data_IF_353383185970
#
_entry.id   IF_353383185970
#
_cell.length_a   1.000
_cell.length_b   1.000
_cell.length_c   1.000
_cell.angle_alpha   90.00
_cell.angle_beta   90.00
_cell.angle_gamma   90.00
#
_symmetry.space_group_name_H-M   'P 1'
#
loop_
_entity.id
_entity.type
_entity.pdbx_description
1 polymer ?
#
# COMPACT_ATOMS: atom_id res chain seq x y z
N UNK A 1 -5.12 -16.92 -0.70
CA UNK A 1 -6.30 -17.86 -1.70
C UNK A 1 -5.38 -18.48 -2.74
N UNK A 2 -3.91 -18.08 -2.85
CA UNK A 2 -3.40 -18.73 -4.32
C UNK A 2 -3.69 -17.79 -5.28
N UNK A 3 -4.23 -17.45 -6.03
CA UNK A 3 -4.59 -16.69 -6.82
C UNK A 3 -3.51 -15.71 -7.37
N UNK A 4 -2.58 -14.76 -6.66
CA UNK A 4 -1.47 -14.78 -7.18
C UNK A 4 -0.72 -15.25 -7.84
N UNK A 5 -0.45 -16.68 -6.85
CA UNK A 5 0.59 -17.48 -7.32
C UNK A 5 -0.33 -18.38 -8.78
N UNK A 6 -1.10 -18.58 -8.73
CA UNK A 6 -1.57 -19.19 -10.11
C UNK A 6 -1.77 -18.73 -11.37
N UNK A 7 -1.59 -17.03 -11.40
CA UNK A 7 -1.65 -16.38 -12.14
C UNK A 7 -0.18 -16.19 -12.72
N UNK A 8 0.90 -16.05 -11.50
CA UNK A 8 2.27 -16.18 -11.75
C UNK A 8 2.83 -17.91 -12.55
N UNK A 9 2.21 -18.80 -11.94
CA UNK A 9 2.39 -19.91 -12.59
C UNK A 9 2.40 -20.10 -14.02
N UNK A 10 2.03 -19.10 -14.71
CA UNK A 10 1.48 -19.18 -16.17
C UNK A 10 2.79 -18.43 -16.77
N UNK A 11 3.68 -17.40 -15.83
CA UNK A 11 4.73 -17.06 -16.47
C UNK A 11 5.86 -17.18 -15.90
N UNK A 12 6.55 -18.40 -15.63
CA UNK A 12 7.15 -19.05 -14.66
C UNK A 12 7.40 -20.13 -14.73
N UNK A 13 8.68 -20.71 -14.37
CA UNK A 13 8.66 -21.85 -14.27
C UNK A 13 8.29 -22.78 -12.99
N UNK A 14 8.21 -22.09 -11.61
CA UNK A 14 8.00 -22.35 -10.32
C UNK A 14 7.64 -21.10 -9.86
N UNK A 15 6.67 -21.76 -9.01
CA UNK A 15 6.33 -20.60 -8.34
C UNK A 15 5.93 -21.19 -6.67
N UNK A 16 6.82 -20.26 -5.31
CA UNK A 16 7.20 -20.74 -4.24
C UNK A 16 6.19 -19.98 -3.73
N UNK A 17 5.00 -19.70 -3.13
CA UNK A 17 4.44 -18.55 -2.55
C UNK A 17 4.27 -19.66 -0.35
N UNK A 18 4.36 -18.38 0.28
CA UNK A 18 4.33 -18.22 1.57
C UNK A 18 2.92 -17.57 2.39
N UNK A 19 2.46 -18.47 3.41
CA UNK A 19 1.06 -17.57 4.00
C UNK A 19 1.20 -18.16 5.50
N UNK A 20 1.24 -17.33 6.17
CA UNK A 20 1.59 -17.26 7.59
C UNK A 20 -0.11 -17.67 8.61
N UNK A 21 -0.71 -17.07 7.65
CA UNK A 21 -2.07 -17.50 8.12
C UNK A 21 -2.67 -19.23 7.75
N UNK A 22 -2.21 -19.89 8.72
CA UNK A 22 -2.62 -21.49 8.29
C UNK A 22 -3.62 -21.88 8.19
N UNK A 23 -5.04 -21.70 8.51
CA UNK A 23 -6.58 -21.84 7.59
C UNK A 23 -6.46 -21.19 6.21
N UNK A 24 -5.86 -20.04 5.78
CA UNK A 24 -5.23 -19.65 4.42
C UNK A 24 -4.67 -20.30 4.03
N UNK A 25 -3.38 -20.51 4.57
CA UNK A 25 -2.34 -21.44 3.66
C UNK A 25 -2.98 -22.84 3.39
N UNK A 26 -3.66 -23.50 4.52
CA UNK A 26 -3.88 -24.92 4.28
C UNK A 26 -5.39 -24.87 3.01
N UNK A 27 -5.95 -23.28 2.68
CA UNK A 27 -6.92 -23.83 1.75
C UNK A 27 -6.43 -23.33 0.45
N UNK A 28 -5.11 -22.45 0.19
CA UNK A 28 -4.30 -22.26 -0.56
C UNK A 28 -3.88 -23.77 -1.02
N UNK A 29 -3.49 -24.50 -0.52
CA UNK A 29 -2.89 -26.12 -1.09
C UNK A 29 -3.36 -26.41 -1.51
N UNK A 30 -5.52 -26.79 -0.83
CA UNK A 30 -5.75 -27.54 -1.07
C UNK A 30 -6.60 -27.08 -2.67
N UNK A 31 -6.94 -25.92 -3.35
CA UNK A 31 -7.07 -25.10 -4.05
C UNK A 31 -6.01 -25.58 -5.21
N UNK A 32 -5.02 -25.10 -4.92
CA UNK A 32 -3.43 -25.34 -5.93
C UNK A 32 -3.39 -26.76 -6.62
N UNK A 33 -4.15 -27.65 -6.15
CA UNK A 33 -3.90 -29.30 -5.66
C UNK A 33 -5.25 -29.89 -6.78
N UNK A 34 -6.59 -28.89 -6.08
CA UNK A 34 -7.53 -29.42 -6.78
C UNK A 34 -7.38 -29.27 -8.43
N UNK A 35 -6.81 -27.64 -8.88
CA UNK A 35 -6.83 -27.27 -9.93
C UNK A 35 -5.77 -27.58 -10.85
N UNK A 36 -4.95 -29.06 -10.27
CA UNK A 36 -4.11 -29.35 -11.11
C UNK A 36 -2.88 -28.66 -11.33
N UNK A 37 -2.38 -27.36 -10.56
CA UNK A 37 -0.86 -26.74 -11.13
C UNK A 37 0.26 -27.51 -10.16
N UNK A 38 1.25 -27.99 -11.08
CA UNK A 38 2.25 -28.80 -10.64
C UNK A 38 3.32 -27.89 -10.59
N UNK A 39 3.18 -26.66 -10.85
CA UNK A 39 4.47 -26.06 -10.22
C UNK A 39 4.32 -24.60 -9.61
N UNK A 40 3.52 -24.90 -8.35
CA UNK A 40 2.96 -24.16 -7.24
C UNK A 40 3.44 -24.63 -6.49
N UNK A 41 4.60 -24.54 -5.31
CA UNK A 41 4.59 -25.00 -4.10
C UNK A 41 4.17 -24.20 -2.95
N UNK A 42 3.47 -24.67 -2.10
CA UNK A 42 2.59 -23.50 -0.92
C UNK A 42 3.54 -24.15 0.12
N UNK A 43 3.89 -23.00 1.17
CA UNK A 43 4.38 -23.10 2.58
C UNK A 43 3.86 -22.27 3.75
N UNK A 44 3.41 -23.14 4.36
CA UNK A 44 2.53 -22.49 5.29
C UNK A 44 4.14 -21.83 6.79
N UNK A 45 4.01 -20.41 6.67
CA UNK A 45 5.35 -20.32 7.52
C UNK A 45 5.08 -18.69 7.26
N UNK A 46 6.12 -18.08 8.47
CA UNK A 46 6.77 -16.72 8.22
C UNK A 46 7.43 -16.26 6.96
N UNK A 47 6.52 -15.39 5.95
CA UNK A 47 7.27 -14.70 4.48
C UNK A 47 8.52 -14.12 5.17
N UNK A 48 8.26 -13.44 6.43
CA UNK A 48 9.60 -12.32 6.77
C UNK A 48 11.02 -13.57 6.34
N UNK A 49 11.03 -14.78 6.61
CA UNK A 49 11.92 -15.87 6.68
C UNK A 49 12.47 -16.17 5.14
N UNK A 50 11.95 -15.62 4.21
CA UNK A 50 11.61 -16.32 2.77
C UNK A 50 11.57 -18.06 2.96
N UNK A 51 12.51 -18.33 1.70
CA UNK A 51 12.27 -20.32 1.69
C UNK A 51 13.77 -20.87 1.25
N UNK A 52 14.84 -20.22 1.70
CA UNK A 52 16.13 -20.56 1.56
C UNK A 52 16.43 -21.82 0.88
N UNK A 53 15.37 -22.97 1.42
CA UNK A 53 15.79 -24.53 0.84
C UNK A 53 15.87 -24.13 -1.08
N UNK A 54 15.01 -23.29 -1.49
CA UNK A 54 15.14 -23.14 -2.87
C UNK A 54 15.45 -21.89 -3.32
N UNK A 55 16.08 -21.33 -2.73
CA UNK A 55 17.05 -20.09 -2.93
C UNK A 55 18.00 -20.44 -4.03
N UNK A 56 18.77 -19.72 -5.29
CA UNK A 56 18.34 -18.25 -4.95
C UNK A 56 17.02 -17.95 -5.95
N UNK A 57 16.01 -17.59 -5.67
CA UNK A 57 15.39 -16.75 -6.41
C UNK A 57 15.74 -15.33 -7.63
N UNK A 58 15.09 -15.59 -8.84
CA UNK A 58 14.88 -14.55 -9.95
C UNK A 58 14.08 -13.45 -9.54
N UNK A 59 12.56 -13.56 -9.01
CA UNK A 59 11.58 -12.44 -8.99
C UNK A 59 11.45 -12.82 -6.92
N UNK A 60 11.35 -11.91 -6.44
CA UNK A 60 10.11 -11.67 -5.30
C UNK A 60 9.47 -10.87 -5.04
N UNK A 61 8.02 -11.38 -4.74
CA UNK A 61 6.87 -10.41 -4.73
C UNK A 61 6.62 -10.13 -3.35
N UNK A 62 6.63 -9.50 -2.70
CA UNK A 62 5.82 -9.25 -1.16
C UNK A 62 4.79 -8.73 -1.04
N UNK A 63 3.53 -9.55 -0.96
CA UNK A 63 2.30 -9.04 -0.86
C UNK A 63 1.67 -8.05 0.45
N UNK A 64 2.45 -7.76 1.34
CA UNK A 64 2.48 -7.30 2.84
C UNK A 64 3.37 -6.35 2.62
N UNK A 65 3.15 -5.51 3.45
CA UNK A 65 4.15 -4.17 4.12
C UNK A 65 5.21 -4.80 5.18
N UNK A 66 6.31 -5.00 5.26
CA UNK A 66 6.95 -4.70 5.61
C UNK A 66 7.72 -3.13 6.12
N UNK A 67 8.22 -2.49 7.47
CA UNK A 67 8.79 -1.49 7.58
C UNK A 67 9.99 -1.05 6.91
N UNK A 68 10.78 -2.47 6.77
CA UNK A 68 12.18 -2.47 6.10
C UNK A 68 12.65 -3.53 4.99
N UNK A 69 13.06 -3.93 4.32
CA UNK A 69 13.34 -5.01 3.31
C UNK A 69 13.59 -6.27 4.43
N UNK A 70 13.00 -7.65 4.45
CA UNK A 70 13.59 -8.49 5.53
C UNK A 70 14.67 -8.82 4.73
N UNK A 71 15.95 -8.99 5.41
CA UNK A 71 17.47 -9.16 5.32
C UNK A 71 17.91 -10.32 4.20
N UNK A 72 16.67 -11.71 4.88
CA UNK A 72 16.66 -13.12 4.15
C UNK A 72 16.16 -13.11 2.82
N UNK A 73 15.05 -12.20 2.59
CA UNK A 73 14.60 -11.90 1.12
C UNK A 73 15.60 -11.71 -0.07
N UNK A 74 16.79 -10.26 1.01
CA UNK A 74 17.77 -9.47 -0.21
C UNK A 74 18.33 -11.20 -0.24
N UNK A 75 18.85 -12.05 0.74
CA UNK A 75 20.07 -12.57 0.69
C UNK A 75 19.91 -14.14 -0.28
N UNK A 76 18.39 -14.29 -0.43
CA UNK A 76 17.41 -15.35 -1.49
C UNK A 76 17.81 -14.77 -2.82
N UNK A 77 17.66 -13.26 -2.69
CA UNK A 77 17.71 -12.85 -4.35
C UNK A 77 18.97 -13.29 -5.24
N UNK A 78 18.89 -13.74 -6.10
CA UNK A 78 19.91 -13.93 -7.35
C UNK A 78 20.20 -12.54 -7.60
N UNK A 79 21.69 -12.63 -7.87
CA UNK A 79 22.45 -11.12 -8.72
C UNK A 79 21.45 -11.42 -10.12
N UNK A 80 21.24 -10.02 -10.29
CA UNK A 80 20.37 -9.23 -11.51
C UNK A 80 18.95 -9.91 -11.23
N UNK A 81 18.61 -10.11 -10.06
CA UNK A 81 17.36 -10.50 -9.67
C UNK A 81 16.38 -9.44 -9.41
N UNK A 82 15.05 -9.55 -9.03
CA UNK A 82 14.31 -8.44 -9.09
C UNK A 82 13.23 -8.97 -7.53
N UNK A 83 12.84 -7.69 -6.66
CA UNK A 83 12.44 -7.53 -5.98
C UNK A 83 11.32 -6.81 -5.67
N UNK A 84 9.86 -6.86 -5.36
CA UNK A 84 8.89 -5.94 -5.91
C UNK A 84 8.21 -5.94 -4.14
N UNK A 85 8.26 -4.85 -3.72
CA UNK A 85 8.02 -5.54 -2.17
C UNK A 85 6.90 -3.90 -1.53
N UNK A 86 6.13 -3.38 -1.13
CA UNK A 86 5.92 -2.01 -0.33
C UNK A 86 6.54 -1.60 0.79
N UNK A 87 6.81 -0.73 1.01
CA UNK A 87 7.84 -0.30 2.13
C UNK A 87 6.74 0.88 2.66
N UNK A 88 6.91 0.97 3.93
CA UNK A 88 6.82 2.13 4.27
C UNK A 88 6.27 1.86 6.05
N UNK A 89 5.49 2.52 6.67
CA UNK A 89 4.64 2.89 7.45
C UNK A 89 3.35 2.24 7.84
N UNK A 90 2.61 2.19 8.69
CA UNK A 90 0.91 1.09 8.31
C UNK A 90 0.90 1.64 7.57
N UNK A 91 0.01 3.27 7.54
CA UNK A 91 -0.60 4.28 6.92
C UNK A 91 -0.05 4.83 5.83
N UNK A 92 1.63 4.53 5.53
CA UNK A 92 1.97 5.69 4.17
C UNK A 92 3.24 4.83 3.72
N UNK A 93 2.60 3.65 2.53
CA UNK A 93 3.64 2.94 1.96
C UNK A 93 3.99 3.33 0.57
N UNK A 94 4.84 3.18 0.18
CA UNK A 94 5.29 2.85 -1.24
C UNK A 94 5.41 1.68 -2.03
N UNK A 95 5.25 1.60 -3.25
CA UNK A 95 5.65 0.13 -3.94
C UNK A 95 6.79 0.43 -4.33
N UNK A 96 8.12 -0.48 -4.08
CA UNK A 96 9.41 -0.19 -4.84
C UNK A 96 9.64 -1.26 -5.25
N UNK A 97 10.60 -1.32 -6.26
CA UNK A 97 11.16 -2.83 -7.46
C UNK A 97 12.63 -2.16 -6.85
N UNK A 98 13.39 -3.35 -6.34
CA UNK A 98 14.79 -3.40 -5.90
C UNK A 98 15.19 -4.26 -7.24
N UNK A 99 16.33 -3.97 -7.81
CA UNK A 99 17.17 -4.82 -8.43
C UNK A 99 18.45 -5.07 -7.77
N UNK A 100 19.09 -6.33 -7.72
CA UNK A 100 20.37 -6.62 -7.11
C UNK A 100 21.54 -6.51 -7.97
N UNK A 101 22.14 -5.60 -7.84
CA UNK A 101 23.57 -5.22 -8.67
C UNK A 101 24.79 -5.48 -8.10
N UNK A 102 25.89 -6.25 -8.12
CA UNK A 102 27.13 -6.39 -7.59
C UNK A 102 26.81 -6.17 -5.87
N UNK A 103 26.42 -7.08 -5.69
CA UNK A 103 25.51 -7.60 -4.17
C UNK A 103 24.69 -6.67 -3.49
N UNK A 104 24.82 -5.19 -4.35
CA UNK A 104 23.68 -4.27 -3.63
C UNK A 104 22.04 -4.26 -4.11
N UNK A 105 21.32 -3.38 -3.60
CA UNK A 105 20.09 -3.05 -4.26
C UNK A 105 19.68 -2.07 -4.96
N UNK A 106 19.97 -1.61 -5.66
CA UNK A 106 19.09 0.09 -6.44
C UNK A 106 17.92 -0.53 -6.29
N UNK A 107 17.53 0.67 -6.40
CA UNK A 107 15.98 0.76 -6.03
C UNK A 107 15.20 1.90 -6.69
N UNK A 108 14.11 1.30 -7.09
CA UNK A 108 12.97 2.32 -8.23
C UNK A 108 11.95 2.36 -7.17
N UNK A 109 11.27 3.90 -7.23
CA UNK A 109 10.15 3.95 -6.57
C UNK A 109 9.06 4.11 -7.47
N UNK A 110 7.77 3.06 -7.62
CA UNK A 110 6.78 2.90 -8.73
C UNK A 110 5.09 3.86 -8.20
N UNK A 111 4.91 3.25 -6.79
CA UNK A 111 3.82 4.04 -6.81
C UNK A 111 3.40 4.03 -5.27
N UNK A 112 2.77 5.27 -4.82
CA UNK A 112 2.25 4.97 -3.66
C UNK A 112 0.91 4.24 -3.26
N UNK A 113 0.99 3.38 -2.22
CA UNK A 113 0.23 2.02 -2.47
C UNK A 113 -0.19 1.70 -0.39
N UNK A 114 -1.13 0.71 -0.64
CA UNK A 114 -1.28 0.93 0.56
C UNK A 114 -1.92 -1.13 0.72
N UNK A 115 -0.72 -1.82 1.78
CA UNK A 115 -1.05 -2.73 1.90
C UNK A 115 -1.50 -3.60 3.33
N UNK A 116 -1.63 -4.44 3.47
CA UNK A 116 -1.46 -5.07 5.02
C UNK A 116 -0.10 -5.30 5.40
N UNK A 117 -0.14 -4.49 6.98
CA UNK A 117 1.23 -5.29 7.55
C UNK A 117 1.77 -6.62 7.20
N UNK A 118 2.77 -6.47 7.37
CA UNK A 118 3.76 -7.83 7.28
C UNK A 118 3.55 -8.39 8.94
N UNK A 119 2.99 -9.13 9.27
CA UNK A 119 2.62 -10.20 10.37
C UNK A 119 3.90 -10.98 10.88
N UNK A 120 3.86 -11.77 12.05
CA UNK A 120 4.76 -12.08 12.08
C UNK A 120 5.98 -11.77 12.83
N UNK A 121 7.63 -11.63 12.37
CA UNK A 121 9.04 -11.38 13.35
C UNK A 121 8.89 -10.10 12.74
N UNK A 122 8.04 -9.70 11.22
CA UNK A 122 8.37 -8.08 10.90
C UNK A 122 7.62 -7.31 11.46
N UNK A 123 6.40 -7.87 12.10
CA UNK A 123 5.12 -6.99 12.96
C UNK A 123 5.78 -6.77 14.25
N UNK A 124 6.78 -7.69 14.84
CA UNK A 124 7.51 -7.95 16.21
C UNK A 124 8.86 -6.88 16.86
N UNK A 125 9.18 -7.06 15.14
CA UNK A 125 10.43 -6.19 15.28
C UNK A 125 10.11 -4.51 15.06
N UNK A 126 8.74 -4.09 14.42
CA UNK A 126 8.20 -3.03 14.44
C UNK A 126 8.03 -2.16 15.30
N UNK A 127 9.09 -0.89 15.47
CA UNK A 127 8.90 0.13 16.31
C UNK A 127 7.38 0.59 15.95
N UNK A 128 7.31 1.16 17.53
CA UNK A 128 5.93 1.56 17.35
C UNK A 128 6.12 2.93 17.15
N UNK A 129 5.16 3.59 16.09
CA UNK A 129 5.02 4.88 15.64
C UNK A 129 5.82 6.42 16.68
N UNK A 130 7.05 7.19 16.64
CA UNK A 130 7.31 8.06 17.27
C UNK A 130 6.08 9.03 17.46
N UNK A 131 5.92 8.38 18.74
CA UNK A 131 4.36 8.74 19.56
C UNK A 131 4.36 10.28 19.82
N UNK A 132 5.42 10.74 19.47
CA UNK A 132 5.91 12.39 20.36
C UNK A 132 4.94 13.72 19.71
N UNK A 133 3.82 13.43 18.61
CA UNK A 133 3.63 14.39 17.44
C UNK A 133 2.30 14.41 17.60
N UNK A 134 1.82 15.26 17.75
CA UNK A 134 0.46 15.37 17.03
C UNK A 134 -0.01 15.23 15.64
N UNK A 135 -0.72 14.15 15.30
CA UNK A 135 -0.93 13.49 13.59
C UNK A 135 -1.30 14.23 13.32
N UNK A 136 -0.03 14.61 12.16
CA UNK A 136 -0.95 15.42 10.86
C UNK A 136 -1.19 15.03 9.47
N UNK A 137 -2.08 15.31 8.80
CA UNK A 137 -1.87 14.50 7.21
C UNK A 137 -0.29 15.39 6.44
N UNK A 138 -0.07 14.65 5.83
CA UNK A 138 1.32 14.62 5.39
C UNK A 138 0.82 15.25 3.79
N UNK A 139 2.07 16.15 3.26
CA UNK A 139 1.74 17.34 2.08
C UNK A 139 0.14 17.42 2.37
N UNK A 140 -0.27 18.75 3.38
CA UNK A 140 -1.62 18.68 3.37
C UNK A 140 -2.07 20.01 2.01
N UNK A 141 -1.25 20.45 2.20
CA UNK A 141 -1.19 21.60 1.01
C UNK A 141 -1.15 21.33 -0.33
N UNK A 142 -0.19 20.64 -0.31
CA UNK A 142 -0.34 19.68 -2.20
C UNK A 142 1.01 20.51 -2.50
N UNK A 143 2.10 21.22 -2.07
CA UNK A 143 2.93 21.84 -2.41
C UNK A 143 4.72 21.05 -2.92
N UNK A 144 4.02 19.68 -1.79
CA UNK A 144 5.54 18.63 -2.77
C UNK A 144 5.13 18.18 -4.04
N UNK A 145 5.95 17.99 -4.84
CA UNK A 145 5.39 17.47 -6.29
C UNK A 145 6.37 15.64 -6.03
N UNK A 146 5.10 15.03 -6.68
CA UNK A 146 5.86 13.72 -7.04
C UNK A 146 6.12 13.89 -8.51
N UNK A 147 6.71 12.89 -9.17
CA UNK A 147 6.28 12.06 -10.28
C UNK A 147 5.62 11.91 -11.23
N UNK A 148 4.84 12.84 -12.08
CA UNK A 148 3.56 12.49 -12.89
C UNK A 148 2.41 12.83 -11.42
N UNK A 149 2.05 11.79 -11.94
CA UNK A 149 0.65 11.37 -10.99
C UNK A 149 0.63 11.02 -9.23
N UNK A 150 1.85 11.13 -9.52
CA UNK A 150 2.15 10.87 -7.81
C UNK A 150 1.64 12.00 -6.91
N UNK A 151 1.11 11.78 -5.67
CA UNK A 151 0.91 12.97 -4.87
C UNK A 151 1.44 12.53 -3.71
N UNK A 152 2.91 13.14 -3.34
CA UNK A 152 3.42 12.56 -2.07
C UNK A 152 2.49 12.52 -0.46
N UNK A 153 2.53 11.62 -0.02
CA UNK A 153 1.08 10.91 1.43
C UNK A 153 0.02 11.12 0.81
N UNK A 154 -0.19 11.27 -0.60
CA UNK A 154 -2.02 10.55 -0.80
C UNK A 154 -1.89 9.15 -1.76
N UNK A 155 -2.65 8.33 -1.21
CA UNK A 155 -3.15 7.08 -2.09
C UNK A 155 -4.10 6.97 -2.62
N UNK A 156 -4.21 5.93 -3.45
CA UNK A 156 -5.15 5.80 -4.48
C UNK A 156 -6.07 6.91 -5.25
N UNK A 157 -4.99 7.59 -5.74
CA UNK A 157 -5.25 8.76 -6.49
C UNK A 157 -5.65 8.59 -7.61
N UNK A 158 -6.54 9.13 -7.82
CA UNK A 158 -7.67 8.91 -9.08
C UNK A 158 -8.01 9.66 -9.66
N UNK A 159 -8.60 10.13 -11.06
CA UNK A 159 -9.02 11.38 -11.31
C UNK A 159 -8.59 12.60 -11.02
N UNK A 160 -7.16 12.60 -10.66
CA UNK A 160 -7.18 13.69 -9.58
C UNK A 160 -5.09 14.20 -9.67
N UNK A 161 -5.25 15.82 -9.81
CA UNK A 161 -3.79 16.02 -10.47
C UNK A 161 -3.86 17.56 -9.40
N UNK A 162 -2.46 17.41 -9.04
CA UNK A 162 -1.98 18.73 -8.34
C UNK A 162 -1.87 20.04 -9.58
N UNK A 163 -2.34 20.88 -9.27
CA UNK A 163 -2.37 22.00 -9.88
C UNK A 163 -1.59 23.30 -9.48
N UNK A 164 -1.27 24.23 -10.26
CA UNK A 164 -0.61 25.60 -9.63
C UNK A 164 -2.07 26.24 -9.56
N UNK A 165 -2.23 27.11 -8.70
CA UNK A 165 -3.37 27.71 -7.90
C UNK A 165 -3.47 29.21 -7.23
N UNK A 166 -2.78 30.17 -7.97
CA UNK A 166 -2.42 31.30 -7.01
C UNK A 166 -3.82 31.86 -5.99
N UNK A 167 -4.81 31.41 -6.05
CA UNK A 167 -5.91 31.44 -5.38
C UNK A 167 -6.10 30.73 -3.93
N UNK A 168 -5.48 29.37 -4.19
CA UNK A 168 -5.01 28.46 -3.08
C UNK A 168 -4.89 28.67 -1.47
N UNK A 169 -5.45 28.69 -0.30
CA UNK A 169 -5.79 29.11 0.99
C UNK A 169 -4.34 29.41 1.40
N UNK A 170 -3.38 28.19 1.20
CA UNK A 170 -2.10 27.81 1.93
C UNK A 170 -1.37 27.23 0.78
N UNK A 171 -0.59 27.74 0.81
CA UNK A 171 0.66 27.28 -0.63
C UNK A 171 0.50 28.42 -2.11
N UNK A 172 0.89 27.36 -3.27
CA UNK A 172 0.22 27.68 -4.15
C UNK A 172 -0.61 26.51 -5.30
N UNK A 173 -0.19 25.81 -4.41
CA UNK A 173 -1.00 24.43 -5.49
C UNK A 173 -2.32 23.91 -4.50
N UNK A 174 -3.08 23.31 -5.43
CA UNK A 174 -3.91 22.29 -4.78
C UNK A 174 -4.19 20.80 -5.72
N UNK A 175 -5.44 20.09 -5.06
CA UNK A 175 -5.26 18.80 -5.58
C UNK A 175 -7.19 19.27 -6.50
N UNK A 176 -7.22 18.96 -7.46
CA UNK A 176 -7.98 18.88 -8.08
C UNK A 176 -8.89 17.61 -8.77
N UNK A 177 -10.26 17.40 -8.63
CA UNK A 177 -10.93 16.34 -8.30
C UNK A 177 -11.65 16.28 -9.60
N UNK A 178 -11.52 15.86 -11.00
CA UNK A 178 -12.26 15.73 -12.23
C UNK A 178 -12.73 14.41 -12.54
N UNK A 179 -13.95 14.63 -12.34
CA UNK A 179 -14.45 13.16 -12.71
C UNK A 179 -15.05 12.95 -14.41
N UNK A 180 -14.37 12.81 -14.68
CA UNK A 180 -14.32 12.64 -17.02
C UNK A 180 -14.44 11.57 -16.53
N UNK A 181 -14.55 10.52 -15.87
CA UNK A 181 -15.14 8.97 -16.53
C UNK A 181 -16.01 8.60 -15.83
N UNK A 182 -17.20 8.44 -16.63
CA UNK A 182 -18.49 8.02 -16.04
C UNK A 182 -18.01 6.11 -15.59
N UNK A 183 -18.70 6.43 -14.32
CA UNK A 183 -18.79 4.86 -13.51
C UNK A 183 -17.35 4.81 -12.30
N UNK A 184 -16.23 5.84 -12.61
CA UNK A 184 -15.34 5.77 -11.60
C UNK A 184 -15.39 7.02 -11.27
N UNK A 185 -15.13 6.93 -9.35
CA UNK A 185 -14.98 8.27 -8.80
C UNK A 185 -13.44 8.57 -8.52
N UNK A 186 -13.53 10.25 -8.88
CA UNK A 186 -12.50 11.03 -8.53
C UNK A 186 -12.17 11.04 -7.11
N UNK A 187 -11.45 10.49 -6.47
CA UNK A 187 -10.72 10.64 -5.27
C UNK A 187 -9.27 10.69 -4.93
N UNK A 188 -8.67 11.11 -4.03
CA UNK A 188 -7.32 10.33 -2.90
C UNK A 188 -7.60 10.49 -1.42
N UNK A 189 -6.69 9.40 -1.05
CA UNK A 189 -6.63 9.08 0.52
C UNK A 189 -5.87 9.33 1.17
N UNK A 190 -5.56 9.54 2.68
CA UNK A 190 -4.46 9.45 3.10
C UNK A 190 -5.38 8.58 4.62
N UNK A 191 -4.21 8.04 5.04
CA UNK A 191 -4.26 7.93 6.76
C UNK A 191 -3.43 8.15 7.58
N UNK A 192 -3.90 8.01 8.39
CA UNK A 192 -3.03 9.14 9.86
C UNK A 192 -3.75 8.42 11.40
N UNK A 193 -1.90 7.90 11.53
CA UNK A 193 -2.30 7.05 13.03
C UNK A 193 -2.72 8.12 14.29
N UNK A 194 -3.60 7.50 14.75
CA UNK A 194 -3.94 8.19 15.83
C UNK A 194 -3.98 6.75 17.19
N UNK A 195 -3.40 7.93 18.41
CA UNK A 195 -3.13 7.01 19.51
C UNK A 195 -4.90 7.31 20.53
N UNK A 196 -5.85 6.70 20.45
CA UNK A 196 -7.32 6.85 21.15
C UNK A 196 -7.20 6.75 22.37
N UNK A 197 -6.15 6.62 23.07
CA UNK A 197 -6.26 6.71 24.74
C UNK A 197 -5.54 8.05 25.19
N UNK A 198 -4.85 8.83 23.91
CA UNK A 198 -4.15 10.11 24.17
C UNK A 198 -5.07 11.10 23.61
N UNK A 199 -5.41 11.20 22.26
CA UNK A 199 -6.34 11.81 21.50
C UNK A 199 -8.31 11.45 21.47
N UNK A 200 -8.30 12.74 22.68
CA UNK A 200 -10.17 12.39 22.62
C UNK A 200 -10.39 13.05 21.62
N UNK A 201 -10.02 13.97 20.43
CA UNK A 201 -10.90 14.54 19.80
C UNK A 201 -10.14 15.33 18.81
N UNK A 202 -10.71 15.38 17.20
CA UNK A 202 -9.80 15.47 15.98
C UNK A 202 -10.52 16.68 15.30
N UNK A 203 -10.01 17.50 14.91
CA UNK A 203 -10.72 18.58 14.03
C UNK A 203 -9.69 18.62 12.84
N UNK A 204 -10.68 17.86 11.91
CA UNK A 204 -10.28 18.25 10.16
C UNK A 204 -10.50 19.58 9.53
N UNK A 205 -9.88 20.82 9.32
CA UNK A 205 -10.53 21.76 8.18
C UNK A 205 -9.97 21.83 6.68
N UNK A 206 -11.02 21.86 5.68
CA UNK A 206 -10.74 21.53 4.39
C UNK A 206 -10.95 22.79 3.69
N UNK A 207 -10.61 23.64 3.02
CA UNK A 207 -10.66 24.87 1.57
C UNK A 207 -11.12 23.65 1.04
N UNK A 208 -12.77 24.41 0.20
CA UNK A 208 -13.32 23.07 -1.09
C UNK A 208 -13.76 24.17 -1.75
N UNK A 209 -13.50 24.37 -3.59
CA UNK A 209 -14.04 25.04 -4.27
C UNK A 209 -14.39 23.96 -4.99
N UNK A 210 -15.27 24.21 -6.05
CA UNK A 210 -16.70 23.14 -6.86
C UNK A 210 -16.63 24.13 -8.47
N UNK A 211 -16.67 23.95 -9.68
CA UNK A 211 -16.77 24.34 -10.90
C UNK A 211 -17.38 23.79 -11.60
N UNK A 212 -18.73 23.79 -12.13
CA UNK A 212 -18.95 22.85 -13.21
C UNK A 212 -19.56 21.61 -12.79
N UNK A 213 -20.38 21.83 -11.48
CA UNK A 213 -20.83 20.66 -10.52
C UNK A 213 -23.00 20.98 -11.26
N UNK A 214 -22.68 19.50 -12.06
CA UNK A 214 -24.44 20.02 -12.49
C UNK A 214 -24.94 18.49 -11.37
N UNK A 215 -24.97 18.92 -10.00
CA UNK A 215 -24.99 17.79 -9.32
C UNK A 215 -26.83 17.48 -9.39
N UNK A 216 -27.98 16.69 -9.75
CA UNK A 216 -28.94 16.44 -8.88
C UNK A 216 -28.96 16.21 -7.83
N UNK A 217 -30.25 16.28 -6.57
CA UNK A 217 -30.10 15.59 -5.30
C UNK A 217 -29.54 14.60 -4.71
N UNK A 218 -28.74 13.79 -5.13
CA UNK A 218 -28.19 12.57 -4.61
C UNK A 218 -27.11 12.88 -3.84
N UNK A 219 -27.20 12.73 -2.51
CA UNK A 219 -26.21 13.13 -1.79
C UNK A 219 -24.97 12.34 -2.06
N UNK A 220 -24.79 10.88 -2.45
CA UNK A 220 -24.20 10.08 -2.89
C UNK A 220 -23.10 10.92 -3.82
N UNK A 221 -23.57 11.17 -4.81
CA UNK A 221 -22.50 12.13 -5.85
C UNK A 221 -22.26 13.17 -5.46
N UNK A 222 -22.10 14.01 -4.66
CA UNK A 222 -21.73 15.09 -3.84
C UNK A 222 -20.40 15.14 -3.50
N UNK A 223 -19.41 16.44 -4.28
CA UNK A 223 -17.72 16.00 -3.61
C UNK A 223 -18.29 16.10 -2.41
N UNK A 224 -17.13 15.21 -1.45
CA UNK A 224 -17.97 15.32 0.18
C UNK A 224 -16.10 15.21 0.77
N UNK A 225 -15.78 15.26 1.95
CA UNK A 225 -14.54 14.95 2.74
C UNK A 225 -15.47 13.67 3.62
N UNK A 226 -14.71 12.72 3.70
CA UNK A 226 -15.14 11.71 4.51
C UNK A 226 -13.77 10.86 5.66
N UNK A 227 -14.55 11.20 6.84
CA UNK A 227 -13.70 10.63 7.93
C UNK A 227 -14.18 9.50 8.23
N UNK A 228 -13.21 8.08 8.09
CA UNK A 228 -13.40 7.02 8.89
C UNK A 228 -12.48 6.46 10.00
N UNK A 229 -13.12 6.07 10.86
CA UNK A 229 -12.78 5.59 11.98
C UNK A 229 -12.48 4.19 12.47
N UNK A 230 -10.56 3.58 12.34
CA UNK A 230 -10.53 2.07 12.35
C UNK A 230 -9.96 1.96 14.13
N UNK A 231 -10.11 0.73 13.82
CA UNK A 231 -9.41 0.22 15.39
C UNK A 231 -8.01 -0.24 14.83
N UNK A 232 -7.67 -1.20 15.82
CA UNK A 232 -6.22 -1.43 15.55
C UNK A 232 -6.26 -2.67 14.42
N UNK A 233 -6.99 -3.65 14.89
CA UNK A 233 -7.46 -4.76 13.53
C UNK A 233 -8.43 -3.85 12.40
N UNK A 234 -8.42 -3.00 11.94
CA UNK A 234 -8.84 -2.44 10.93
C UNK A 234 -10.29 -2.83 10.71
N UNK A 235 -10.83 -2.71 12.25
CA UNK A 235 -12.40 -2.51 11.63
C UNK A 235 -13.05 -1.57 12.26
N UNK A 236 -14.04 -1.25 11.36
CA UNK A 236 -14.69 0.38 11.33
C UNK A 236 -15.20 0.72 12.46
N UNK A 237 -15.11 1.63 13.22
CA UNK A 237 -15.58 2.28 14.50
C UNK A 237 -17.04 3.03 13.86
N UNK A 238 -16.46 4.06 13.18
CA UNK A 238 -17.19 5.37 12.46
C UNK A 238 -16.85 6.08 11.48
N UNK A 239 -17.79 6.31 10.90
CA UNK A 239 -17.43 7.30 9.29
C UNK A 239 -18.69 8.72 9.53
#
# INVERSE_FOLDING_TARGET
SGYQAAVLSRLVAEVYTIEIVEPLGQRATRTVQRLGYRNIHVKIGDGYQGWPEHAPFDKIIVTCSPQDIPRALVDQLREGGRLVVPLGERFQQNLYLFRKVQGQLEKEKLESTFFVPMTGMAEAARMAPDDSGIPRPVNASFEESGDGRDVPGWFYVRQAEVVEDSTAPDGRRCLVLANDIPGQNAHALQAVGLDGRQIKSVTLSVYRRTRGFHGRSDKARQPRVELAFYDEDRALIRT
#
